data_IF_665218914702
#
_entry.id   IF_665218914702
#
_cell.length_a   1.000
_cell.length_b   1.000
_cell.length_c   1.000
_cell.angle_alpha   90.00
_cell.angle_beta   90.00
_cell.angle_gamma   90.00
#
_symmetry.space_group_name_H-M   'P 1'
#
loop_
_entity.id
_entity.type
_entity.pdbx_description
1 polymer ?
#
# COMPACT_ATOMS: atom_id res chain seq x y z
N UNK A 1 61.05 27.19 -18.47
CA UNK A 1 60.70 26.84 -20.61
C UNK A 1 60.70 25.29 -20.24
N UNK A 2 59.76 24.62 -21.42
CA UNK A 2 59.36 23.41 -22.31
C UNK A 2 59.45 22.05 -21.09
N UNK A 3 58.49 20.99 -21.26
CA UNK A 3 57.29 20.51 -22.29
C UNK A 3 57.87 19.05 -21.82
N UNK A 4 56.30 18.09 -21.86
CA UNK A 4 56.14 17.04 -22.36
C UNK A 4 56.65 15.66 -22.04
N UNK A 5 55.72 15.40 -20.88
CA UNK A 5 55.17 14.33 -21.37
C UNK A 5 55.86 12.65 -21.15
N UNK A 6 55.19 11.81 -20.80
CA UNK A 6 55.31 10.52 -21.26
C UNK A 6 54.71 9.47 -20.01
N UNK A 7 54.19 8.15 -19.89
CA UNK A 7 53.09 7.71 -20.55
C UNK A 7 52.27 7.05 -19.49
N UNK A 8 50.20 6.65 -20.09
CA UNK A 8 49.52 5.80 -19.56
C UNK A 8 50.22 4.54 -19.71
N UNK A 9 50.51 4.01 -18.30
CA UNK A 9 50.33 2.53 -18.32
C UNK A 9 49.05 1.73 -17.86
N UNK A 10 48.69 1.46 -19.19
CA UNK A 10 47.33 0.31 -19.24
C UNK A 10 47.73 -0.76 -18.19
N UNK A 11 46.60 -0.92 -17.46
CA UNK A 11 46.65 -2.27 -16.41
C UNK A 11 45.61 -2.42 -17.45
N UNK A 12 46.59 -4.13 -17.78
CA UNK A 12 46.06 -4.70 -18.68
C UNK A 12 45.10 -6.03 -17.41
N UNK A 13 44.06 -7.02 -18.17
CA UNK A 13 42.94 -7.34 -17.55
C UNK A 13 43.94 -8.41 -16.14
N UNK A 14 42.53 -7.60 -15.42
CA UNK A 14 41.91 -8.41 -14.37
C UNK A 14 40.68 -9.27 -14.72
N UNK A 15 40.10 -10.37 -14.72
CA UNK A 15 38.71 -10.67 -14.85
C UNK A 15 37.66 -9.64 -14.28
N UNK A 16 36.96 -9.23 -15.18
CA UNK A 16 35.99 -8.57 -14.23
C UNK A 16 34.49 -8.97 -14.67
N UNK A 17 34.26 -9.73 -12.87
CA UNK A 17 33.37 -10.73 -12.44
C UNK A 17 32.51 -9.63 -11.76
N UNK A 18 31.89 -8.41 -12.78
CA UNK A 18 30.77 -7.82 -12.33
C UNK A 18 30.30 -8.54 -11.54
N UNK A 19 29.86 -7.73 -10.40
CA UNK A 19 28.44 -8.62 -9.15
C UNK A 19 27.37 -8.59 -9.47
N UNK A 20 26.86 -9.25 -10.92
CA UNK A 20 25.76 -8.89 -11.54
C UNK A 20 24.40 -8.74 -10.55
N UNK A 21 24.26 -7.46 -10.00
CA UNK A 21 23.25 -7.19 -9.19
C UNK A 21 21.74 -7.29 -9.86
N UNK A 22 21.64 -8.57 -10.08
CA UNK A 22 20.36 -8.97 -10.42
C UNK A 22 19.70 -10.05 -9.51
N UNK A 23 19.49 -10.04 -8.42
CA UNK A 23 19.16 -10.78 -7.55
C UNK A 23 18.34 -9.88 -7.05
N UNK A 24 17.70 -8.55 -6.95
CA UNK A 24 16.40 -8.33 -6.32
C UNK A 24 15.35 -9.08 -7.11
N UNK A 25 14.82 -9.61 -6.22
CA UNK A 25 13.14 -10.49 -6.37
C UNK A 25 12.77 -10.27 -7.52
N UNK A 26 12.86 -12.08 -8.10
CA UNK A 26 11.86 -12.40 -8.83
C UNK A 26 10.29 -11.65 -8.17
N UNK A 27 9.38 -10.78 -8.01
CA UNK A 27 8.18 -10.67 -7.91
C UNK A 27 7.85 -11.63 -9.04
N UNK A 28 6.92 -12.82 -8.41
CA UNK A 28 6.22 -13.65 -9.57
C UNK A 28 5.10 -12.65 -9.46
N UNK A 29 4.95 -12.86 -11.50
CA UNK A 29 4.17 -11.61 -12.55
C UNK A 29 2.78 -12.23 -11.19
N UNK A 30 2.14 -12.29 -10.37
CA UNK A 30 1.12 -12.45 -10.17
C UNK A 30 0.05 -10.96 -10.68
N UNK A 31 -0.43 -11.23 -11.67
CA UNK A 31 -1.45 -10.33 -12.34
C UNK A 31 -2.61 -10.53 -11.30
N UNK A 32 -2.48 -9.70 -10.23
CA UNK A 32 -3.68 -10.02 -8.95
C UNK A 32 -4.66 -9.25 -10.33
N UNK A 33 -6.38 -9.50 -10.07
CA UNK A 33 -7.15 -9.23 -10.70
C UNK A 33 -8.11 -8.51 -9.40
N UNK A 34 -7.41 -7.19 -9.05
CA UNK A 34 -8.22 -5.89 -8.49
C UNK A 34 -8.84 -5.14 -9.15
N UNK A 35 -10.37 -5.08 -8.45
CA UNK A 35 -11.00 -4.58 -8.32
C UNK A 35 -11.77 -3.22 -7.81
N UNK A 36 -11.98 -2.10 -8.39
CA UNK A 36 -12.31 -0.62 -7.19
C UNK A 36 -13.24 -0.70 -7.23
N UNK A 37 -13.83 -0.03 -6.50
CA UNK A 37 -15.40 0.50 -6.31
C UNK A 37 -15.08 1.62 -5.48
N UNK A 38 -15.78 2.93 -5.68
CA UNK A 38 -15.68 4.10 -5.47
C UNK A 38 -17.19 4.47 -5.12
N UNK A 39 -17.59 4.63 -3.97
CA UNK A 39 -18.72 4.89 -2.41
C UNK A 39 -18.27 6.30 -2.24
N UNK A 40 -19.21 7.14 -2.59
CA UNK A 40 -19.28 8.78 -2.11
C UNK A 40 -19.68 8.62 -0.78
N UNK A 41 -19.42 9.29 0.10
CA UNK A 41 -19.13 9.82 1.10
C UNK A 41 -19.38 11.18 1.70
N UNK A 42 -20.16 11.36 3.14
CA UNK A 42 -20.35 13.03 3.06
C UNK A 42 -20.47 13.62 1.92
N UNK A 43 -20.24 14.96 1.76
CA UNK A 43 -20.43 15.78 0.77
C UNK A 43 -19.46 15.83 -0.20
N UNK A 44 -18.39 15.25 -0.03
CA UNK A 44 -16.73 15.60 -1.06
C UNK A 44 -16.12 14.41 -0.81
N UNK A 45 -16.27 13.39 0.13
CA UNK A 45 -15.36 12.38 0.29
C UNK A 45 -15.53 10.97 -0.25
N UNK A 46 -14.70 10.00 -0.31
CA UNK A 46 -14.84 9.16 -1.46
C UNK A 46 -14.06 7.81 -0.04
N UNK A 47 -14.81 7.04 -0.05
CA UNK A 47 -14.16 5.76 0.19
C UNK A 47 -13.97 4.67 -0.70
N UNK A 48 -12.99 3.70 -0.63
CA UNK A 48 -12.81 2.74 -2.25
C UNK A 48 -12.47 1.75 -1.38
N UNK A 49 -13.84 1.14 -1.92
CA UNK A 49 -13.38 -1.13 -1.90
C UNK A 49 -12.71 -1.32 -2.42
N UNK A 50 -11.89 -2.20 -2.24
CA UNK A 50 -11.07 -3.37 -2.91
C UNK A 50 -11.42 -4.05 -2.85
N UNK A 51 -11.52 -5.13 -4.20
CA UNK A 51 -11.79 -6.15 -4.38
C UNK A 51 -11.24 -6.98 -5.05
N UNK A 52 -9.90 -7.69 -4.56
CA UNK A 52 -9.00 -8.93 -4.63
C UNK A 52 -9.95 -10.18 -4.92
N UNK A 53 -10.10 -10.29 -6.38
CA UNK A 53 -11.05 -11.23 -6.96
C UNK A 53 -9.77 -12.76 -7.04
N UNK A 54 -8.72 -12.61 -7.02
CA UNK A 54 -8.26 -13.83 -6.78
C UNK A 54 -7.82 -14.29 -5.13
N UNK A 55 -8.08 -13.86 -3.91
CA UNK A 55 -8.01 -14.13 -2.99
C UNK A 55 -9.31 -14.34 -2.16
N UNK A 56 -10.37 -13.58 -2.59
CA UNK A 56 -11.71 -12.80 -2.56
C UNK A 56 -11.23 -12.22 -1.32
N UNK A 57 -10.12 -11.15 -0.60
CA UNK A 57 -9.91 -10.25 0.14
C UNK A 57 -10.87 -9.16 -0.50
N UNK A 58 -11.55 -8.25 0.76
CA UNK A 58 -12.09 -6.97 0.86
C UNK A 58 -11.40 -6.18 2.16
N UNK A 59 -11.13 -5.13 1.03
CA UNK A 59 -10.12 -3.70 1.52
C UNK A 59 -11.25 -2.39 1.62
N UNK A 60 -11.39 -1.85 2.57
CA UNK A 60 -12.12 -0.54 2.12
C UNK A 60 -11.14 0.56 2.55
N UNK A 61 -10.64 1.47 1.70
CA UNK A 61 -9.96 3.18 2.18
C UNK A 61 -10.96 3.85 2.66
N UNK A 62 -10.03 4.65 3.55
CA UNK A 62 -10.52 5.63 4.10
C UNK A 62 -12.61 5.72 4.57
N UNK A 63 -13.34 4.88 5.06
CA UNK A 63 -14.53 4.81 5.30
C UNK A 63 -14.71 6.26 5.97
N UNK A 64 -15.52 7.22 5.44
CA UNK A 64 -16.23 8.57 6.33
C UNK A 64 -17.32 8.38 7.10
N UNK A 65 -18.00 7.34 6.69
CA UNK A 65 -19.16 6.48 7.41
C UNK A 65 -19.26 5.17 7.34
N UNK A 66 -19.88 4.53 7.75
CA UNK A 66 -19.86 3.10 7.55
C UNK A 66 -21.35 2.83 6.97
N UNK A 67 -22.30 3.78 6.79
CA UNK A 67 -23.39 3.14 6.22
C UNK A 67 -23.05 3.15 4.52
N UNK A 68 -22.60 3.75 3.66
CA UNK A 68 -22.48 3.99 2.23
C UNK A 68 -21.46 2.37 2.11
N UNK A 69 -20.65 2.17 3.07
CA UNK A 69 -19.78 0.97 2.42
C UNK A 69 -20.52 -0.04 2.93
N UNK A 70 -21.37 -0.55 3.87
CA UNK A 70 -22.02 -1.58 4.23
C UNK A 70 -23.03 -1.45 2.91
N UNK A 71 -23.78 -0.98 2.67
CA UNK A 71 -24.79 -0.61 1.49
C UNK A 71 -24.07 -1.91 -0.18
N UNK A 72 -22.82 -1.10 -0.27
CA UNK A 72 -22.33 -1.21 -1.51
C UNK A 72 -21.67 -2.93 -0.76
N UNK A 73 -21.26 -3.29 0.16
CA UNK A 73 -20.66 -4.51 0.73
C UNK A 73 -21.80 -5.64 0.52
N UNK A 74 -22.92 -5.16 1.41
CA UNK A 74 -24.47 -5.92 0.89
C UNK A 74 -24.30 -6.22 -0.63
N UNK A 75 -25.04 -5.00 -1.37
CA UNK A 75 -24.91 -5.12 -2.86
C UNK A 75 -24.66 -6.33 -3.53
N UNK A 76 -22.65 -6.76 -2.91
CA UNK A 76 -21.88 -7.47 -3.87
C UNK A 76 -21.96 -8.58 -2.82
N UNK A 77 -22.70 -8.96 -1.94
CA UNK A 77 -22.65 -10.02 -1.30
C UNK A 77 -21.06 -10.47 -0.96
N UNK A 78 -20.66 -9.57 -0.65
CA UNK A 78 -19.19 -9.34 0.37
C UNK A 78 -19.11 -9.11 1.50
N UNK A 79 -17.61 -10.12 2.17
CA UNK A 79 -17.84 -9.51 4.03
C UNK A 79 -16.18 -8.76 3.82
N UNK A 80 -16.29 -7.30 4.51
CA UNK A 80 -14.93 -6.78 4.70
C UNK A 80 -13.90 -7.49 5.61
N UNK A 81 -12.70 -7.51 4.64
CA UNK A 81 -11.28 -8.02 5.86
C UNK A 81 -10.69 -7.29 6.08
N UNK A 82 -10.19 -5.80 5.79
CA UNK A 82 -9.12 -5.00 5.79
C UNK A 82 -10.17 -3.28 5.86
N UNK A 83 -9.84 -2.94 6.78
CA UNK A 83 -10.06 -1.03 6.82
C UNK A 83 -8.59 -0.56 6.97
N UNK A 84 -8.52 0.07 5.81
CA UNK A 84 -6.72 1.09 5.26
C UNK A 84 -7.76 2.62 5.57
N UNK A 85 -6.50 3.39 6.66
CA UNK A 85 -6.65 4.93 6.81
C UNK A 85 -5.20 5.63 6.62
N UNK A 86 -5.88 6.48 5.31
CA UNK A 86 -4.49 7.46 4.68
C UNK A 86 -4.11 7.87 6.12
N UNK A 87 -5.14 8.81 6.77
CA UNK A 87 -4.71 9.25 8.33
C UNK A 87 -5.77 9.68 9.35
N UNK A 88 -5.92 10.34 10.04
CA UNK A 88 -6.89 10.43 11.81
C UNK A 88 -8.04 11.01 11.97
N UNK A 89 -7.89 11.91 10.30
CA UNK A 89 -9.23 13.06 10.52
C UNK A 89 -10.57 11.98 10.67
N UNK A 90 -11.66 12.88 11.00
CA UNK A 90 -12.93 12.27 11.31
C UNK A 90 -13.68 11.48 10.00
N UNK A 91 -13.56 12.72 9.06
CA UNK A 91 -14.05 12.38 7.31
C UNK A 91 -13.59 11.21 6.69
N UNK A 92 -12.30 10.44 7.20
CA UNK A 92 -11.34 9.29 7.28
C UNK A 92 -11.30 8.26 7.91
N UNK A 93 -12.08 8.26 9.17
CA UNK A 93 -11.64 6.82 9.85
C UNK A 93 -12.99 6.70 10.68
N UNK A 94 -14.29 7.98 10.28
CA UNK A 94 -15.50 7.45 11.31
C UNK A 94 -16.65 6.55 11.02
N UNK A 95 -16.05 5.90 10.12
CA UNK A 95 -16.70 4.40 10.10
C UNK A 95 -16.16 3.44 10.43
N UNK A 96 -15.05 3.65 10.94
CA UNK A 96 -13.99 2.34 11.33
C UNK A 96 -14.54 1.38 12.40
N UNK A 97 -14.86 2.21 13.61
CA UNK A 97 -15.43 1.00 14.94
C UNK A 97 -16.71 0.77 14.56
N UNK A 98 -17.13 1.22 13.82
CA UNK A 98 -18.89 0.25 13.36
C UNK A 98 -18.68 -0.85 12.04
N UNK A 99 -17.63 -0.58 11.22
CA UNK A 99 -17.39 -1.39 10.28
C UNK A 99 -16.60 -2.35 10.60
N UNK A 100 -15.73 -2.46 11.75
CA UNK A 100 -14.87 -3.45 12.81
C UNK A 100 -15.95 -4.45 13.79
N UNK A 101 -16.66 -3.85 13.83
CA UNK A 101 -17.81 -4.29 15.24
C UNK A 101 -18.71 -5.49 14.31
N UNK A 102 -18.90 -4.78 13.15
CA UNK A 102 -20.00 -5.66 12.66
C UNK A 102 -19.25 -6.54 11.66
N UNK A 103 -17.98 -6.68 10.78
CA UNK A 103 -17.20 -7.51 10.07
C UNK A 103 -16.25 -8.32 11.09
N UNK A 104 -15.53 -7.88 12.14
CA UNK A 104 -15.03 -8.71 12.42
C UNK A 104 -13.01 -7.76 11.90
N UNK A 105 -13.31 -6.53 10.52
CA UNK A 105 -12.52 -6.60 10.21
C UNK A 105 -11.31 -5.76 10.67
N UNK A 106 -10.03 -6.21 10.53
CA UNK A 106 -8.63 -5.25 10.82
C UNK A 106 -8.43 -3.77 10.58
N UNK A 107 -8.66 -3.26 10.79
CA UNK A 107 -8.16 -1.82 10.95
C UNK A 107 -6.17 -1.82 10.88
N UNK A 108 -6.09 -1.02 9.73
CA UNK A 108 -4.57 -0.78 9.38
C UNK A 108 -4.53 1.03 8.45
N UNK A 109 -3.44 1.38 9.82
CA UNK A 109 -3.79 2.70 9.39
C UNK A 109 -2.73 4.32 10.42
N UNK A 110 -2.67 5.10 10.45
CA UNK A 110 -1.98 6.47 11.31
C UNK A 110 -2.52 6.23 12.09
N UNK A 111 -2.26 5.42 13.64
CA UNK A 111 -2.80 5.85 14.41
C UNK A 111 -3.97 4.06 15.06
N UNK A 112 -3.56 2.88 14.54
CA UNK A 112 -4.36 2.01 14.72
C UNK A 112 -3.30 0.98 14.32
N UNK A 113 -2.65 0.78 16.13
CA UNK A 113 -1.80 -0.61 16.21
C UNK A 113 -2.48 -2.28 15.35
N UNK A 114 -1.99 -2.67 14.62
CA UNK A 114 -1.51 -3.48 14.32
C UNK A 114 -0.15 -4.17 13.12
N UNK A 115 0.92 -4.47 13.71
CA UNK A 115 1.80 -4.90 13.32
C UNK A 115 1.63 -6.34 12.08
N UNK A 116 0.43 -6.04 11.45
CA UNK A 116 -0.02 -7.07 10.49
C UNK A 116 0.16 -6.33 9.07
N UNK A 117 1.59 -6.85 8.44
CA UNK A 117 1.80 -7.19 7.28
C UNK A 117 0.52 -7.38 6.36
N UNK A 118 -0.08 -6.20 5.62
CA UNK A 118 -1.16 -6.26 4.87
C UNK A 118 -0.53 -6.55 3.78
N UNK A 119 -1.13 -7.74 2.99
CA UNK A 119 -0.89 -8.13 1.86
C UNK A 119 -1.33 -7.67 0.79
N UNK A 120 -1.93 -6.38 0.73
CA UNK A 120 -2.13 -5.02 0.09
C UNK A 120 -0.97 -3.81 -0.01
N UNK A 121 -0.22 -3.97 0.88
CA UNK A 121 1.30 -3.27 1.03
C UNK A 121 2.26 -3.24 -0.11
N UNK A 122 1.94 -4.65 -0.68
CA UNK A 122 3.36 -4.78 -1.73
C UNK A 122 2.50 -4.08 -3.06
N UNK A 123 1.62 -3.29 -3.34
CA UNK A 123 1.45 -2.97 -4.42
C UNK A 123 2.28 -1.81 -4.16
N UNK A 124 3.41 -1.21 -5.35
CA UNK A 124 4.55 -0.70 -5.39
C UNK A 124 3.81 0.99 -5.61
N UNK A 125 3.18 1.62 -4.62
CA UNK A 125 2.32 3.12 -4.55
C UNK A 125 3.22 3.69 -4.22
N UNK A 126 3.73 4.61 -4.72
CA UNK A 126 4.42 6.03 -4.19
C UNK A 126 3.94 6.84 -2.90
N UNK A 127 2.87 6.37 -3.06
CA UNK A 127 1.76 6.87 -1.16
C UNK A 127 2.28 6.07 -0.06
N UNK A 128 2.75 4.82 -0.26
CA UNK A 128 3.05 4.43 1.22
C UNK A 128 5.01 4.26 1.35
N UNK A 129 5.59 4.75 0.37
CA UNK A 129 7.07 4.90 0.73
C UNK A 129 7.00 6.22 1.81
N UNK A 130 5.80 7.61 1.57
CA UNK A 130 5.89 8.57 2.36
C UNK A 130 5.49 8.82 3.90
N UNK A 131 4.83 7.51 3.85
CA UNK A 131 4.22 7.33 5.20
C UNK A 131 5.14 6.64 6.38
N UNK A 132 6.06 5.80 5.15
CA UNK A 132 7.43 5.41 6.67
C UNK A 132 8.10 6.46 6.86
N UNK A 133 8.88 7.59 6.00
CA UNK A 133 9.50 8.48 5.97
C UNK A 133 9.21 9.25 7.73
N UNK A 134 8.24 9.26 7.69
CA UNK A 134 8.17 10.93 8.82
C UNK A 134 7.90 10.09 10.09
N UNK A 135 8.39 8.95 10.72
CA UNK A 135 8.95 8.54 12.12
C UNK A 135 7.72 9.30 13.26
N UNK A 136 7.70 7.88 13.91
CA UNK A 136 7.02 7.62 14.79
C UNK A 136 4.76 8.39 14.82
N UNK A 137 4.06 8.13 15.92
CA UNK A 137 3.74 8.30 16.84
C UNK A 137 2.46 7.80 17.20
N UNK A 138 2.33 7.10 18.64
CA UNK A 138 1.16 6.51 19.58
C UNK A 138 -0.60 8.09 19.56
N UNK A 139 -1.15 7.12 19.56
CA UNK A 139 -2.62 7.14 19.44
C UNK A 139 -3.46 8.67 18.37
#
# INVERSE_FOLDING_TARGET
MKLFSSPLKTLSDAPGRSPHVSRFCSVPNISSSLHIELVPCLADNYAYILHDEDTGTVGVVDPSEAAPVMNALKKNGRNLTYILNTHRHYDHTGGNLELKDKYGAKVSGVGGVSSLFCPFVMINCTLCNLALYLGGWSV
#
